data_IF_505370967052
#
_entry.id   IF_505370967052
#
_cell.length_a   1.000
_cell.length_b   1.000
_cell.length_c   1.000
_cell.angle_alpha   90.00
_cell.angle_beta   90.00
_cell.angle_gamma   90.00
#
_symmetry.space_group_name_H-M   'P 1'
#
loop_
_entity.id
_entity.type
_entity.pdbx_description
1 polymer ?
#
# COMPACT_ATOMS: atom_id res chain seq x y z
N UNK A 1 -16.52 2.22 21.43
CA UNK A 1 -18.42 2.80 21.08
C UNK A 1 -18.70 4.42 21.90
N UNK A 2 -18.12 4.42 22.88
CA UNK A 2 -18.29 5.46 23.65
C UNK A 2 -17.35 6.75 22.83
N UNK A 3 -16.69 6.78 21.60
CA UNK A 3 -16.06 7.43 20.99
C UNK A 3 -16.97 8.65 20.03
N UNK A 4 -18.26 8.14 19.64
CA UNK A 4 -18.92 8.60 18.47
C UNK A 4 -20.07 9.46 18.87
N UNK A 5 -20.63 8.68 19.98
CA UNK A 5 -21.74 9.64 20.67
C UNK A 5 -23.12 9.01 19.86
N UNK A 6 -22.87 7.86 19.46
CA UNK A 6 -24.45 7.16 18.59
C UNK A 6 -24.50 5.98 18.79
N UNK A 7 -25.48 5.87 19.07
CA UNK A 7 -26.68 4.52 19.73
C UNK A 7 -26.24 3.67 18.27
N UNK A 8 -26.39 2.11 18.99
CA UNK A 8 -25.77 1.17 18.20
C UNK A 8 -26.90 1.24 16.69
N UNK A 9 -27.87 1.21 17.38
CA UNK A 9 -28.97 1.23 16.02
C UNK A 9 -28.97 2.04 15.49
N UNK A 10 -28.68 3.35 15.38
CA UNK A 10 -29.08 4.42 14.76
C UNK A 10 -28.05 4.28 13.92
N UNK A 11 -26.49 3.93 13.84
CA UNK A 11 -25.36 3.40 13.43
C UNK A 11 -25.53 2.68 12.22
N UNK A 12 -26.07 1.14 12.51
CA UNK A 12 -26.45 0.13 11.75
C UNK A 12 -27.48 0.61 10.70
N UNK A 13 -28.53 1.34 11.06
CA UNK A 13 -30.00 2.13 10.42
C UNK A 13 -29.01 2.74 9.32
N UNK A 14 -27.64 3.74 9.15
CA UNK A 14 -26.66 4.53 8.48
C UNK A 14 -25.96 3.90 7.28
N UNK A 15 -25.56 2.55 7.88
CA UNK A 15 -24.45 1.46 6.78
C UNK A 15 -25.13 0.05 7.00
N UNK A 16 -26.35 -0.49 6.87
CA UNK A 16 -26.76 -1.54 7.20
C UNK A 16 -26.40 -2.72 7.91
N UNK A 17 -24.71 -2.81 8.28
CA UNK A 17 -24.38 -3.76 8.64
C UNK A 17 -23.04 -3.81 9.36
N UNK A 18 -22.64 -4.31 10.26
CA UNK A 18 -21.10 -4.17 10.74
C UNK A 18 -19.72 -4.19 9.66
N UNK A 19 -20.45 -4.82 8.85
CA UNK A 19 -19.11 -5.81 7.63
C UNK A 19 -19.21 -4.11 6.61
N UNK A 20 -20.06 -3.69 6.39
CA UNK A 20 -20.39 -2.43 5.88
C UNK A 20 -20.06 -1.42 6.21
N UNK A 21 -20.10 -1.14 7.73
CA UNK A 21 -19.40 -0.41 8.58
C UNK A 21 -17.81 0.05 8.87
N UNK A 22 -17.85 -1.32 8.77
CA UNK A 22 -16.13 -1.51 8.42
C UNK A 22 -15.65 -1.40 7.29
N UNK A 23 -16.17 -1.94 5.68
CA UNK A 23 -15.72 -1.24 5.03
C UNK A 23 -15.83 0.48 4.72
N UNK A 24 -17.00 0.92 5.50
CA UNK A 24 -16.61 2.14 5.27
C UNK A 24 -15.79 3.04 5.45
N UNK A 25 -15.25 2.39 6.79
CA UNK A 25 -14.25 2.71 7.65
C UNK A 25 -12.94 2.93 6.75
N UNK A 26 -12.76 1.41 5.81
CA UNK A 26 -11.87 0.99 4.94
C UNK A 26 -11.52 1.68 3.83
N UNK A 27 -12.96 1.93 3.50
CA UNK A 27 -12.44 3.10 2.13
C UNK A 27 -12.20 4.33 2.32
N UNK A 28 -13.03 4.88 3.83
CA UNK A 28 -12.54 6.57 4.01
C UNK A 28 -10.73 6.57 4.44
N UNK A 29 -10.23 5.49 4.89
CA UNK A 29 -8.97 5.26 5.16
C UNK A 29 -8.18 5.26 4.27
N UNK A 30 -8.37 4.34 2.60
CA UNK A 30 -7.69 4.48 2.16
C UNK A 30 -7.22 5.28 1.22
N UNK A 31 -8.65 6.52 1.11
CA UNK A 31 -9.14 7.62 0.19
C UNK A 31 -7.92 8.59 0.78
N UNK A 32 -7.36 9.11 1.90
CA UNK A 32 -6.62 9.41 3.21
C UNK A 32 -5.28 9.11 2.58
N UNK A 33 -4.90 7.70 2.55
CA UNK A 33 -3.92 7.09 2.61
C UNK A 33 -3.18 7.58 0.52
N UNK A 34 -4.12 7.24 0.04
CA UNK A 34 -3.79 7.78 -1.35
C UNK A 34 -3.51 9.09 -1.42
N UNK A 35 -4.04 10.37 -0.85
CA UNK A 35 -4.69 11.42 -1.02
C UNK A 35 -3.01 11.88 -0.53
N UNK A 36 -2.30 11.44 0.90
CA UNK A 36 -1.07 11.38 1.14
C UNK A 36 0.14 10.68 0.57
N UNK A 37 0.35 9.94 -0.19
CA UNK A 37 0.84 8.95 -1.20
C UNK A 37 1.27 9.71 -2.30
N UNK A 38 0.26 9.86 -3.05
CA UNK A 38 0.26 10.85 -4.30
C UNK A 38 0.99 12.08 -3.55
N UNK A 39 0.62 12.85 -2.77
CA UNK A 39 1.41 14.43 -2.27
C UNK A 39 2.80 14.10 -2.12
N UNK A 40 3.38 13.02 -1.37
CA UNK A 40 4.60 12.72 -1.30
C UNK A 40 5.40 12.28 -2.37
N UNK A 41 4.70 11.84 -3.06
CA UNK A 41 5.25 11.46 -4.64
C UNK A 41 5.51 12.77 -5.42
N UNK A 42 4.79 13.81 -5.46
CA UNK A 42 5.01 15.18 -5.86
C UNK A 42 6.70 15.47 -5.54
N UNK A 43 6.92 15.60 -5.01
CA UNK A 43 8.55 15.86 -4.92
C UNK A 43 9.52 15.55 -5.43
N UNK A 44 8.74 13.72 -6.48
CA UNK A 44 10.21 13.51 -7.05
C UNK A 44 10.34 13.54 -8.67
N UNK A 45 11.44 13.74 -8.96
CA UNK A 45 11.46 14.07 -10.66
C UNK A 45 11.12 12.92 -11.69
N UNK A 46 11.72 11.38 -10.89
CA UNK A 46 12.27 10.83 -11.90
C UNK A 46 10.84 9.41 -11.35
N UNK A 47 10.33 8.84 -12.34
CA UNK A 47 9.84 7.31 -12.06
C UNK A 47 9.90 6.62 -11.32
N UNK A 48 11.70 6.11 -11.50
CA UNK A 48 12.31 5.50 -10.05
C UNK A 48 11.92 6.09 -8.91
N UNK A 49 12.31 7.43 -8.64
CA UNK A 49 12.40 8.11 -7.52
C UNK A 49 10.83 7.91 -6.76
N UNK A 50 9.96 8.80 -7.84
CA UNK A 50 8.51 8.02 -7.38
C UNK A 50 8.56 7.19 -7.16
N UNK A 51 8.81 5.83 -7.72
CA UNK A 51 8.71 4.62 -7.19
C UNK A 51 8.98 3.68 -6.01
N UNK A 52 10.40 4.26 -5.56
CA UNK A 52 10.86 4.28 -4.39
C UNK A 52 10.21 5.47 -3.06
N UNK A 53 9.60 6.14 -3.44
CA UNK A 53 8.98 7.21 -2.83
C UNK A 53 8.02 6.96 -2.10
N UNK A 54 7.15 5.93 -3.05
CA UNK A 54 5.76 5.05 -2.06
C UNK A 54 6.57 4.67 -0.47
N UNK A 55 7.74 3.83 -0.38
CA UNK A 55 8.12 3.41 1.19
C UNK A 55 7.81 4.58 1.64
N UNK A 56 8.96 6.17 1.26
CA UNK A 56 8.78 7.33 1.80
C UNK A 56 7.48 7.61 2.33
N UNK A 57 6.32 7.25 1.72
CA UNK A 57 5.14 7.73 2.03
C UNK A 57 5.08 6.73 2.84
N UNK A 58 4.68 5.59 3.20
CA UNK A 58 4.82 4.32 4.29
C UNK A 58 5.52 5.10 5.56
N UNK A 59 6.54 5.09 5.19
CA UNK A 59 7.74 5.70 6.11
C UNK A 59 6.82 6.97 7.27
N UNK A 60 6.31 7.80 6.70
CA UNK A 60 5.67 8.68 7.34
C UNK A 60 4.32 8.49 7.85
N UNK A 61 3.66 7.33 7.47
CA UNK A 61 2.72 6.64 8.09
C UNK A 61 3.03 6.07 9.78
N UNK A 62 4.11 5.05 9.28
CA UNK A 62 5.09 4.37 10.57
C UNK A 62 4.85 5.09 11.59
N UNK A 63 5.41 6.92 11.39
CA UNK A 63 5.79 7.45 12.40
C UNK A 63 4.76 7.85 13.38
N UNK A 64 3.31 7.75 12.66
CA UNK A 64 2.27 8.44 13.60
C UNK A 64 1.92 7.57 14.96
N UNK A 65 1.28 8.09 15.95
CA UNK A 65 1.52 7.22 16.99
C UNK A 65 -0.07 7.11 17.68
N UNK A 66 -0.25 6.66 16.45
CA UNK A 66 -1.75 5.67 16.21
C UNK A 66 -1.75 4.64 14.89
N UNK A 67 -0.05 4.66 14.50
CA UNK A 67 -0.07 3.63 13.77
C UNK A 67 -0.04 2.63 14.37
N UNK A 68 -0.96 1.25 14.27
CA UNK A 68 -0.81 -0.01 14.45
C UNK A 68 -1.28 -0.89 13.56
N UNK A 69 -0.13 -0.80 12.33
CA UNK A 69 -0.16 -1.66 10.97
C UNK A 69 -1.26 -1.60 10.22
N UNK A 70 -1.21 -1.79 8.80
CA UNK A 70 -2.08 -1.67 7.46
C UNK A 70 -3.73 -2.21 8.35
N UNK A 71 -4.94 -1.74 8.18
CA UNK A 71 -6.17 -2.10 8.43
C UNK A 71 -7.05 -2.46 7.44
N UNK A 72 -6.51 -2.61 6.15
CA UNK A 72 -7.47 -3.50 5.41
C UNK A 72 -6.36 -5.08 5.29
N UNK A 73 -5.14 -4.91 6.08
CA UNK A 73 -4.49 -6.65 6.05
C UNK A 73 -4.91 -6.59 7.33
N UNK A 74 -5.03 -6.65 8.52
CA UNK A 74 -5.58 -6.73 9.41
C UNK A 74 -7.37 -7.18 9.20
N UNK A 75 -8.06 -6.11 8.44
CA UNK A 75 -9.63 -6.85 8.68
C UNK A 75 -9.43 -7.99 7.35
N UNK A 76 -8.63 -8.41 6.23
CA UNK A 76 -8.47 -9.14 5.55
C UNK A 76 -8.50 -10.39 5.85
N UNK A 77 -7.86 -10.61 7.32
CA UNK A 77 -7.51 -11.98 7.94
C UNK A 77 -8.90 -12.16 8.39
N UNK A 78 -9.63 -11.28 9.01
CA UNK A 78 -10.94 -11.71 9.87
C UNK A 78 -11.81 -11.74 8.82
N UNK A 79 -11.99 -11.17 7.21
CA UNK A 79 -12.76 -11.42 6.50
C UNK A 79 -13.88 -12.76 6.05
N UNK A 80 -14.79 -12.93 5.93
CA UNK A 80 -15.64 -13.51 5.06
C UNK A 80 -15.51 -13.49 3.33
N UNK A 81 -15.50 -14.66 2.70
CA UNK A 81 -15.30 -14.80 1.72
C UNK A 81 -16.93 -14.60 1.04
N UNK A 82 -16.57 -13.22 -0.11
CA UNK A 82 -17.39 -12.36 -0.39
C UNK A 82 -18.07 -11.28 0.59
N UNK A 83 -17.54 -11.45 1.79
CA UNK A 83 -17.48 -10.34 2.17
C UNK A 83 -17.42 -8.75 1.84
N UNK A 84 -17.95 -7.64 2.13
CA UNK A 84 -17.85 -6.48 1.88
C UNK A 84 -16.07 -6.07 2.11
N UNK A 85 -15.98 -6.76 3.25
CA UNK A 85 -14.34 -6.30 3.71
C UNK A 85 -13.23 -6.87 3.07
N UNK A 86 -13.95 -8.00 2.46
CA UNK A 86 -12.72 -8.70 1.67
C UNK A 86 -12.47 -7.46 0.54
N UNK A 87 -13.57 -7.82 -0.43
CA UNK A 87 -13.59 -6.33 -1.61
C UNK A 87 -13.50 -5.44 -1.11
N UNK A 88 -12.94 -4.90 -0.17
CA UNK A 88 -12.36 -3.62 0.33
C UNK A 88 -10.86 -3.52 0.21
N UNK A 89 -10.46 -4.63 1.09
CA UNK A 89 -9.53 -5.29 1.41
C UNK A 89 -8.29 -5.51 -0.38
N UNK A 90 -8.94 -6.16 -1.13
CA UNK A 90 -8.84 -6.34 -2.51
C UNK A 90 -9.01 -4.85 -3.71
N UNK A 91 -9.49 -3.75 -3.24
CA UNK A 91 -9.51 -2.36 -3.67
C UNK A 91 -8.30 -1.87 -3.56
N UNK A 92 -8.03 -2.19 -2.26
CA UNK A 92 -6.71 -1.15 -1.36
C UNK A 92 -5.68 -2.12 -1.93
N UNK A 93 -5.77 -3.22 -2.44
CA UNK A 93 -4.23 -4.45 -2.75
C UNK A 93 -4.22 -4.17 -4.52
N UNK A 94 -5.41 -3.91 -5.14
CA UNK A 94 -5.39 -3.44 -6.64
C UNK A 94 -4.87 -2.29 -6.62
N UNK A 95 -4.99 -1.03 -5.69
CA UNK A 95 -4.65 0.36 -6.09
C UNK A 95 -3.03 0.11 -5.87
N UNK A 96 -2.60 -0.06 -4.99
CA UNK A 96 -1.19 -0.81 -4.85
C UNK A 96 -0.38 -1.12 -6.03
N UNK A 97 -0.87 -2.21 -5.87
CA UNK A 97 -0.43 -3.07 -7.48
C UNK A 97 -0.41 -1.79 -8.71
N UNK A 98 -0.91 -1.47 -9.22
CA UNK A 98 -1.91 -0.33 -9.99
C UNK A 98 -0.60 0.80 -10.27
N UNK A 99 -0.67 1.00 -8.82
CA UNK A 99 0.55 2.63 -8.14
C UNK A 99 1.60 2.03 -9.31
N UNK A 100 2.38 0.25 -8.28
CA UNK A 100 3.74 0.13 -8.61
C UNK A 100 3.75 0.20 -10.28
N UNK A 101 2.96 -0.52 -10.87
CA UNK A 101 2.84 -0.92 -12.32
C UNK A 101 2.72 0.26 -13.19
N UNK A 102 2.15 1.20 -12.94
CA UNK A 102 2.08 2.19 -13.37
C UNK A 102 3.41 3.16 -13.54
N UNK A 103 3.84 3.12 -11.96
CA UNK A 103 5.18 4.15 -12.06
C UNK A 103 6.43 3.03 -12.87
N UNK A 104 6.48 2.02 -12.64
CA UNK A 104 7.45 0.92 -13.26
C UNK A 104 7.82 1.00 -14.66
N UNK A 105 6.28 1.03 -15.22
CA UNK A 105 5.87 1.43 -16.76
C UNK A 105 6.65 2.23 -17.06
N UNK A 106 6.45 3.90 -16.46
CA UNK A 106 6.94 5.28 -16.86
C UNK A 106 8.50 5.20 -16.64
N UNK A 107 9.02 4.03 -15.71
CA UNK A 107 10.70 4.37 -15.65
C UNK A 107 11.37 3.38 -16.99
N UNK A 108 10.30 3.06 -17.75
CA UNK A 108 10.76 1.85 -18.95
C UNK A 108 11.08 0.58 -19.11
N UNK A 109 10.47 0.04 -17.86
CA UNK A 109 11.01 -1.59 -17.50
C UNK A 109 10.09 -2.49 -18.09
N UNK A 110 11.14 -3.41 -18.43
CA UNK A 110 10.40 -4.00 -19.97
C UNK A 110 8.59 -5.28 -19.30
N UNK A 111 9.27 -5.81 -18.02
CA UNK A 111 7.80 -6.65 -17.34
C UNK A 111 7.80 -5.76 -16.07
N UNK A 112 6.75 -4.70 -16.24
CA UNK A 112 6.04 -3.33 -15.01
C UNK A 112 5.55 -4.75 -14.32
N UNK A 113 4.58 -5.15 -14.46
CA UNK A 113 3.73 -6.23 -13.46
C UNK A 113 4.41 -6.98 -12.68
N UNK A 114 5.58 -7.63 -13.11
CA UNK A 114 6.34 -8.68 -12.38
C UNK A 114 6.68 -7.66 -11.54
N UNK A 115 7.99 -6.76 -11.65
CA UNK A 115 8.08 -5.59 -10.57
C UNK A 115 7.38 -5.42 -9.67
N UNK A 116 6.18 -4.72 -10.23
CA UNK A 116 4.91 -4.40 -9.44
C UNK A 116 4.50 -5.50 -8.38
N UNK A 117 4.50 -6.98 -8.62
CA UNK A 117 4.31 -7.87 -7.69
C UNK A 117 5.09 -7.72 -6.48
N UNK A 118 6.60 -7.78 -7.25
CA UNK A 118 7.95 -7.75 -5.98
C UNK A 118 7.67 -6.88 -4.88
N UNK A 119 7.15 -5.65 -5.78
CA UNK A 119 7.69 -3.99 -4.69
C UNK A 119 6.48 -4.46 -3.63
N UNK A 120 4.98 -4.84 -4.48
CA UNK A 120 4.36 -4.47 -3.47
C UNK A 120 4.29 -5.70 -2.19
N UNK A 121 4.83 -7.51 -2.58
CA UNK A 121 4.95 -7.73 -1.66
C UNK A 121 6.14 -7.73 -0.72
N UNK A 122 6.97 -6.23 -0.49
CA UNK A 122 8.18 -5.72 0.30
C UNK A 122 7.03 -4.51 0.86
N UNK A 123 5.70 -4.00 -0.04
CA UNK A 123 5.48 -3.22 0.47
C UNK A 123 4.64 -3.68 2.24
N UNK A 124 3.91 -4.67 1.49
CA UNK A 124 2.81 -5.77 2.63
C UNK A 124 3.83 -5.63 3.84
N UNK A 125 5.47 -6.71 3.69
CA UNK A 125 6.08 -6.92 4.68
C UNK A 125 6.88 -5.73 5.50
N UNK A 126 6.83 -4.51 4.94
CA UNK A 126 7.21 -3.31 5.78
C UNK A 126 6.50 -3.06 6.92
N UNK A 127 4.91 -2.86 5.98
CA UNK A 127 3.28 -3.17 7.17
C UNK A 127 3.74 -3.51 8.36
N UNK A 128 4.11 -4.93 7.67
CA UNK A 128 3.83 -5.89 9.15
C UNK A 128 5.68 -5.43 9.70
N UNK A 129 6.49 -5.61 9.69
CA UNK A 129 7.62 -5.85 10.59
C UNK A 129 7.96 -4.15 10.92
N UNK A 130 6.89 -2.92 10.52
CA UNK A 130 7.01 -1.60 11.53
C UNK A 130 5.71 -2.19 12.85
N UNK A 131 5.15 -2.64 12.14
CA UNK A 131 4.10 -3.06 13.31
C UNK A 131 4.61 -3.96 14.41
N UNK A 132 5.37 -4.97 13.99
CA UNK A 132 5.61 -6.38 14.93
C UNK A 132 7.26 -5.64 15.20
N UNK A 133 7.79 -5.02 15.04
CA UNK A 133 9.24 -4.02 15.20
C UNK A 133 8.92 -3.17 16.29
N UNK A 134 7.91 -2.46 16.10
CA UNK A 134 7.80 -1.24 16.35
C UNK A 134 8.19 -0.47 15.80
N UNK A 135 9.19 -0.43 14.86
CA UNK A 135 10.12 0.35 14.06
C UNK A 135 9.90 0.95 12.51
N UNK A 136 9.64 2.26 12.90
CA UNK A 136 9.25 2.79 10.92
C UNK A 136 10.66 2.55 10.28
N UNK A 137 12.11 2.36 10.84
CA UNK A 137 12.77 2.36 9.59
C UNK A 137 12.57 1.05 8.99
N UNK A 138 11.53 0.04 8.63
CA UNK A 138 11.15 -1.06 8.14
C UNK A 138 10.75 -0.26 6.73
N UNK A 139 10.47 0.80 6.85
CA UNK A 139 10.14 1.64 5.53
C UNK A 139 11.88 1.85 4.42
N UNK A 140 12.52 2.45 5.21
CA UNK A 140 13.52 2.40 4.59
C UNK A 140 14.52 1.04 4.29
N UNK A 141 14.17 -0.02 5.08
CA UNK A 141 14.76 -1.10 4.41
C UNK A 141 14.12 -1.92 3.15
N UNK A 142 12.92 -1.53 3.06
CA UNK A 142 12.20 -1.93 2.04
C UNK A 142 12.45 -1.45 1.12
N UNK A 143 12.96 0.50 0.45
CA UNK A 143 13.18 0.96 0.03
C UNK A 143 14.51 0.86 -0.53
N UNK A 144 15.07 0.29 0.27
CA UNK A 144 16.25 -0.32 0.03
C UNK A 144 16.54 -1.59 -1.14
N UNK A 145 15.44 -2.25 -0.32
CA UNK A 145 15.56 -3.34 -1.01
C UNK A 145 14.71 -3.66 -2.38
N UNK A 146 14.13 -2.23 -2.37
CA UNK A 146 13.48 -1.81 -3.76
C UNK A 146 14.16 -1.47 -5.05
N UNK A 147 15.20 -0.56 -4.52
CA UNK A 147 16.14 0.03 -5.26
C UNK A 147 17.31 -0.80 -5.65
N UNK A 148 17.73 -1.96 -5.24
CA UNK A 148 18.16 -3.18 -5.53
C UNK A 148 17.79 -3.91 -6.47
N UNK A 149 16.37 -4.40 -6.24
CA UNK A 149 15.51 -5.10 -7.77
C UNK A 149 14.96 -4.24 -8.66
N UNK A 150 14.62 -2.75 -8.49
CA UNK A 150 14.38 -2.45 -9.60
C UNK A 150 16.00 -2.06 -10.30
N UNK A 151 17.19 -1.85 -9.70
CA UNK A 151 18.45 -1.77 -11.12
C UNK A 151 18.36 -3.03 -11.12
N UNK A 152 18.59 -4.14 -10.46
CA UNK A 152 18.80 -5.44 -11.33
C UNK A 152 17.68 -5.51 -12.19
N UNK A 153 16.53 -5.52 -12.32
CA UNK A 153 15.37 -5.49 -13.82
C UNK A 153 15.83 -4.82 -14.98
N UNK A 154 16.56 -3.83 -14.38
CA UNK A 154 16.94 -2.56 -15.51
C UNK A 154 18.08 -2.83 -16.17
N UNK A 155 18.97 -3.63 -15.39
CA UNK A 155 20.44 -4.46 -16.34
C UNK A 155 19.87 -5.44 -16.73
N UNK A 156 19.18 -6.40 -16.70
CA UNK A 156 18.79 -7.32 -17.24
C UNK A 156 17.92 -7.24 -18.66
N UNK A 157 17.10 -6.05 -19.19
CA UNK A 157 16.88 -5.93 -20.26
C UNK A 157 18.08 -5.14 -20.57
N UNK A 158 19.42 -4.69 -20.12
CA UNK A 158 19.61 -3.72 -21.08
C UNK A 158 20.73 -5.03 -21.48
N UNK A 159 20.92 -6.08 -20.62
CA UNK A 159 21.77 -6.93 -21.60
C UNK A 159 20.94 -7.61 -22.43
N UNK A 160 19.58 -8.22 -22.46
CA UNK A 160 19.15 -8.90 -23.19
C UNK A 160 18.83 -7.62 -24.69
N UNK A 161 18.92 -6.30 -24.65
CA UNK A 161 18.76 -5.82 -25.85
C UNK A 161 19.77 -5.68 -26.33
N UNK A 162 20.92 -5.87 -25.74
CA UNK A 162 22.67 -5.41 -26.00
C UNK A 162 23.08 -6.73 -27.06
N UNK A 163 21.97 -8.23 -26.63
CA UNK A 163 22.32 -9.29 -27.24
C UNK A 163 21.31 -9.36 -28.18
N UNK A 164 20.94 -8.60 -28.85
CA UNK A 164 20.13 -8.57 -30.43
C UNK A 164 21.02 -8.01 -31.43
#
# INVERSE_FOLDING_TARGET
>A
MQKAGVAKASLYNLFGSKEELVQAYLDAGHADTRVQVERALTRFRTPRERLLGVFDGQGQLFTEPDFNGCAHMTASAEALRGSPVEGAADRYRLWVRTLFTDLAREAGVAAPEDLARQLHLQYDGAGVSARMDRNPSAATTARMAAASLFDATVKDKELADAGQ
#
